data_IF_014569906761
#
_entry.id   IF_014569906761
#
_cell.length_a   1.000
_cell.length_b   1.000
_cell.length_c   1.000
_cell.angle_alpha   90.00
_cell.angle_beta   90.00
_cell.angle_gamma   90.00
#
_symmetry.space_group_name_H-M   'P 1'
#
loop_
_entity.id
_entity.type
_entity.pdbx_description
1 polymer ?
#
# COMPACT_ATOMS: atom_id res chain seq x y z
N UNK A 1 -19.54 2.06 -15.91
CA UNK A 1 -19.74 0.53 -16.33
C UNK A 1 -20.88 0.11 -15.38
N UNK A 2 -21.90 -0.62 -15.58
CA UNK A 2 -22.45 -0.40 -14.41
C UNK A 2 -22.40 -1.62 -13.75
N UNK A 3 -21.55 -1.28 -12.46
CA UNK A 3 -21.47 -2.11 -10.83
C UNK A 3 -23.41 -3.06 -10.33
N UNK A 4 -24.22 -2.82 -10.72
CA UNK A 4 -25.55 -3.61 -10.49
C UNK A 4 -25.48 -4.98 -10.45
N UNK A 5 -24.38 -5.70 -11.07
CA UNK A 5 -24.24 -6.89 -10.99
C UNK A 5 -23.32 -7.19 -9.31
N UNK A 6 -22.81 -6.16 -8.22
CA UNK A 6 -22.01 -6.49 -7.05
C UNK A 6 -23.40 -6.37 -6.25
N UNK A 7 -23.54 -7.77 -5.56
CA UNK A 7 -24.20 -7.92 -4.54
C UNK A 7 -23.30 -8.04 -3.00
N UNK A 8 -22.48 -8.83 -3.30
CA UNK A 8 -21.65 -9.64 -2.01
C UNK A 8 -20.23 -9.54 -2.58
N UNK A 9 -19.39 -8.52 -2.08
CA UNK A 9 -17.87 -8.10 -2.55
C UNK A 9 -16.99 -8.02 -0.77
N UNK A 10 -15.82 -8.07 -1.26
CA UNK A 10 -14.72 -8.05 -0.61
C UNK A 10 -13.84 -7.12 -0.62
N UNK A 11 -13.40 -6.58 0.37
CA UNK A 11 -11.90 -5.86 0.72
C UNK A 11 -10.76 -6.50 1.70
N UNK A 12 -9.80 -6.99 1.41
CA UNK A 12 -8.89 -7.45 1.82
C UNK A 12 -7.12 -6.81 1.50
N UNK A 13 -6.35 -6.85 2.37
CA UNK A 13 -5.61 -6.51 2.46
C UNK A 13 -4.70 -6.14 3.39
N UNK A 14 -3.33 -5.07 3.38
CA UNK A 14 -2.54 -4.59 4.05
C UNK A 14 -3.73 -3.10 4.66
N UNK A 15 -2.34 -1.69 4.94
CA UNK A 15 -2.89 -0.43 5.71
C UNK A 15 -3.49 0.07 4.43
N UNK A 16 -2.78 -0.16 3.36
CA UNK A 16 -3.76 0.81 2.38
C UNK A 16 -4.95 0.36 1.78
N UNK A 17 -5.47 -0.87 2.06
CA UNK A 17 -6.79 -1.70 2.05
C UNK A 17 -7.17 -0.82 3.10
N UNK A 18 -6.56 -1.11 4.32
CA UNK A 18 -7.62 -0.72 5.89
C UNK A 18 -7.69 1.10 6.23
N UNK A 19 -7.08 1.73 5.01
CA UNK A 19 -6.87 3.25 4.73
C UNK A 19 -6.53 4.01 5.96
N UNK A 20 -5.30 3.76 5.94
CA UNK A 20 -4.73 4.01 7.84
C UNK A 20 -4.46 5.57 7.31
N UNK A 21 -5.23 6.55 8.23
CA UNK A 21 -4.83 7.99 8.18
C UNK A 21 -5.90 8.80 7.60
N UNK A 22 -6.73 8.03 7.61
CA UNK A 22 -7.98 8.38 5.95
C UNK A 22 -9.37 8.37 6.91
N UNK A 23 -9.63 10.04 7.53
CA UNK A 23 -11.05 10.20 7.85
C UNK A 23 -10.34 9.73 9.49
N UNK A 24 -11.57 8.96 10.12
CA UNK A 24 -11.93 8.23 11.22
C UNK A 24 -11.88 6.97 11.13
N UNK A 25 -10.88 6.22 12.14
CA UNK A 25 -11.22 4.80 12.50
C UNK A 25 -11.98 4.21 12.65
N UNK A 26 -12.60 3.50 11.78
CA UNK A 26 -14.02 2.26 12.22
C UNK A 26 -14.15 2.06 13.57
N UNK A 27 -15.19 2.10 14.43
CA UNK A 27 -15.42 0.68 15.74
C UNK A 27 -15.10 -0.18 15.31
N UNK A 28 -14.72 -0.65 16.16
CA UNK A 28 -14.46 -2.69 16.21
C UNK A 28 -13.41 -2.80 15.45
N UNK A 29 -12.86 -1.82 14.59
CA UNK A 29 -11.34 -2.41 13.68
C UNK A 29 -10.12 -3.37 14.37
N UNK A 30 -10.14 -2.80 16.38
CA UNK A 30 -9.37 -3.50 16.68
C UNK A 30 -7.73 -2.55 15.95
N UNK A 31 -7.11 -3.74 15.77
CA UNK A 31 -5.62 -3.69 15.44
C UNK A 31 -5.51 -3.30 14.23
N UNK A 32 -6.39 -4.00 13.57
CA UNK A 32 -6.27 -3.85 12.05
C UNK A 32 -6.46 -2.59 11.56
N UNK A 33 -7.32 -1.49 12.16
CA UNK A 33 -7.06 -0.08 11.78
C UNK A 33 -7.60 -0.04 10.96
N UNK A 34 -9.01 0.09 10.52
CA UNK A 34 -9.69 0.39 9.42
C UNK A 34 -10.43 1.43 9.52
N UNK A 35 -10.50 2.19 8.29
CA UNK A 35 -11.01 3.50 7.97
C UNK A 35 -12.17 3.76 7.29
N UNK A 36 -13.17 5.24 7.64
CA UNK A 36 -13.96 5.47 6.91
C UNK A 36 -14.02 6.41 5.75
N UNK A 37 -12.96 6.42 5.77
CA UNK A 37 -12.52 7.05 4.05
C UNK A 37 -11.19 6.52 3.34
N UNK A 38 -11.40 5.14 3.94
CA UNK A 38 -10.57 4.32 3.15
C UNK A 38 -10.88 3.86 1.35
N UNK A 39 -10.43 3.30 0.63
CA UNK A 39 -10.99 3.63 -0.35
C UNK A 39 -12.06 2.42 -0.89
N UNK A 40 -12.01 1.00 -0.12
CA UNK A 40 -13.17 0.42 -0.01
C UNK A 40 -14.68 1.06 1.02
N UNK A 41 -14.43 2.08 1.80
CA UNK A 41 -15.40 2.85 1.80
C UNK A 41 -16.14 3.72 0.76
N UNK A 42 -14.99 4.25 0.05
CA UNK A 42 -15.30 4.95 -0.95
C UNK A 42 -15.85 4.36 -1.77
N UNK A 43 -15.82 3.27 -2.31
CA UNK A 43 -16.19 2.32 -3.11
C UNK A 43 -17.77 1.72 -2.77
N UNK A 44 -18.17 1.55 -1.68
CA UNK A 44 -19.32 1.22 -1.25
C UNK A 44 -20.23 2.55 -1.33
N UNK A 45 -19.85 3.66 -1.20
CA UNK A 45 -20.22 4.97 -1.44
C UNK A 45 -20.43 5.22 -2.91
N UNK A 46 -20.06 4.41 -3.94
CA UNK A 46 -19.68 5.16 -5.16
C UNK A 46 -20.95 5.12 -6.12
N UNK A 47 -21.28 6.01 -6.96
CA UNK A 47 -22.08 6.23 -7.62
C UNK A 47 -23.11 5.11 -8.42
N UNK A 48 -21.68 4.36 -8.98
CA UNK A 48 -22.19 2.83 -9.50
C UNK A 48 -22.23 1.94 -9.07
N UNK A 49 -21.82 2.00 -7.61
CA UNK A 49 -22.70 0.68 -6.72
C UNK A 49 -24.22 0.87 -6.41
N UNK A 50 -24.82 -0.50 -6.57
CA UNK A 50 -26.31 -0.80 -6.04
C UNK A 50 -26.17 -0.05 -5.00
N UNK A 51 -27.23 0.62 -4.88
CA UNK A 51 -28.42 1.42 -3.62
C UNK A 51 -29.32 0.53 -2.67
N UNK A 52 -30.00 -0.41 -3.54
CA UNK A 52 -31.35 -0.65 -3.48
C UNK A 52 -31.36 -2.35 -3.54
N UNK A 53 -30.71 -3.22 -3.30
CA UNK A 53 -30.21 -3.31 -1.91
C UNK A 53 -28.79 -3.11 -2.30
N UNK A 54 -28.10 -2.44 -0.65
CA UNK A 54 -26.76 -2.12 -1.23
C UNK A 54 -25.94 -3.20 -1.13
N UNK A 55 -25.04 -3.13 -1.09
CA UNK A 55 -24.03 -4.46 -1.70
C UNK A 55 -23.31 -5.17 -0.24
N UNK A 56 -23.40 -6.09 0.43
CA UNK A 56 -22.73 -6.22 1.58
C UNK A 56 -21.48 -6.79 1.40
N UNK A 57 -20.13 -5.84 2.05
CA UNK A 57 -19.12 -5.85 2.22
C UNK A 57 -18.08 -6.75 3.17
N UNK A 58 -17.56 -7.81 2.88
CA UNK A 58 -16.52 -8.23 4.00
C UNK A 58 -15.25 -7.27 4.01
N UNK A 59 -15.12 -6.44 4.76
CA UNK A 59 -14.08 -5.84 5.15
C UNK A 59 -12.94 -6.07 5.74
N UNK A 60 -12.35 -7.14 5.21
CA UNK A 60 -11.01 -7.64 6.44
C UNK A 60 -9.79 -7.44 6.16
N UNK A 61 -9.32 -5.99 5.49
CA UNK A 61 -8.05 -5.67 5.19
C UNK A 61 -7.85 -5.38 6.84
N UNK A 62 -6.43 -5.71 7.04
CA UNK A 62 -5.52 -5.41 8.47
C UNK A 62 -3.93 -4.76 8.37
N UNK A 63 -3.73 -3.61 8.90
CA UNK A 63 -2.80 -3.06 9.27
C UNK A 63 -1.47 -4.03 9.36
N UNK A 64 -0.21 -3.70 8.59
CA UNK A 64 0.67 -4.60 8.86
C UNK A 64 0.49 -6.16 8.19
N UNK A 65 -0.34 -6.92 8.00
CA UNK A 65 -0.53 -7.82 7.27
C UNK A 65 0.33 -8.56 6.07
N UNK A 66 0.99 -8.79 5.99
CA UNK A 66 2.01 -9.48 4.83
C UNK A 66 0.91 -10.55 4.23
N UNK A 67 1.61 -10.82 2.69
CA UNK A 67 0.52 -11.44 2.04
C UNK A 67 0.07 -13.30 2.42
N UNK A 68 1.23 -14.07 3.31
CA UNK A 68 1.34 -14.70 4.16
C UNK A 68 0.15 -14.87 4.53
N UNK A 69 -0.29 -13.62 5.91
CA UNK A 69 -0.99 -13.52 6.99
C UNK A 69 -2.05 -13.31 5.98
N UNK A 70 -2.30 -12.37 4.80
CA UNK A 70 -3.71 -12.15 4.01
C UNK A 70 -3.98 -13.22 3.48
N UNK A 71 -3.42 -14.53 3.50
CA UNK A 71 -3.55 -15.80 3.22
C UNK A 71 -4.31 -16.99 4.04
N UNK A 72 -3.71 -16.62 4.86
CA UNK A 72 -3.56 -17.26 6.59
C UNK A 72 -5.12 -16.83 7.31
N UNK A 73 -5.13 -15.98 7.27
CA UNK A 73 -6.41 -14.97 7.93
C UNK A 73 -7.10 -14.45 7.13
N UNK A 74 -7.41 -13.61 6.30
CA UNK A 74 -8.44 -12.80 5.53
C UNK A 74 -8.49 -13.89 4.38
N UNK A 75 -7.93 -14.47 3.53
CA UNK A 75 -8.47 -15.44 2.68
C UNK A 75 -9.67 -16.73 3.13
N UNK A 76 -8.53 -17.25 4.42
CA UNK A 76 -9.06 -18.61 5.36
C UNK A 76 -10.48 -18.18 5.75
N UNK A 77 -10.61 -16.57 6.12
CA UNK A 77 -11.89 -16.32 7.04
C UNK A 77 -13.29 -16.04 5.93
N UNK A 78 -12.89 -15.62 4.54
CA UNK A 78 -13.76 -15.67 3.49
C UNK A 78 -14.45 -16.97 2.76
N UNK A 79 -15.93 -16.57 2.79
CA UNK A 79 -16.40 -17.74 2.21
C UNK A 79 -16.59 -17.58 0.82
N UNK A 80 -17.52 -17.92 -0.42
CA UNK A 80 -17.34 -18.23 -1.61
C UNK A 80 -18.66 -16.94 -2.40
N UNK A 81 -18.67 -16.77 -3.71
CA UNK A 81 -20.16 -16.42 -4.15
C UNK A 81 -19.53 -14.40 -4.21
N UNK A 82 -18.12 -14.28 -3.84
CA UNK A 82 -18.04 -12.79 -4.47
C UNK A 82 -18.16 -12.32 -5.75
N UNK A 83 -18.68 -11.25 -5.81
CA UNK A 83 -18.72 -10.43 -7.49
C UNK A 83 -17.60 -9.44 -7.45
N UNK A 84 -17.02 -8.91 -6.57
CA UNK A 84 -15.52 -8.09 -6.68
C UNK A 84 -14.42 -8.68 -5.45
N UNK A 85 -13.67 -8.77 -5.40
CA UNK A 85 -12.50 -8.72 -4.54
C UNK A 85 -11.61 -7.54 -4.32
N UNK A 86 -11.62 -6.65 -3.87
CA UNK A 86 -10.10 -5.96 -3.71
C UNK A 86 -8.94 -6.55 -2.70
N UNK A 87 -7.89 -6.03 -3.30
CA UNK A 87 -7.04 -6.52 -2.46
C UNK A 87 -5.82 -5.55 -2.43
N UNK A 88 -4.64 -5.21 -1.91
CA UNK A 88 -3.28 -4.53 -1.19
C UNK A 88 -2.54 -5.55 -0.30
N UNK A 89 -1.42 -5.69 -0.84
CA UNK A 89 -0.51 -6.57 -0.08
C UNK A 89 1.13 -6.15 -1.19
N UNK A 90 1.98 -6.44 0.05
CA UNK A 90 3.34 -6.75 -0.47
C UNK A 90 4.19 -5.47 0.47
N UNK A 91 3.70 -4.70 0.47
CA UNK A 91 4.72 -3.34 1.67
C UNK A 91 5.22 -3.69 2.50
N UNK A 92 4.36 -4.82 3.06
CA UNK A 92 4.76 -5.65 4.66
C UNK A 92 6.05 -6.41 4.39
N UNK A 93 5.46 -7.21 3.18
CA UNK A 93 6.32 -8.27 2.67
C UNK A 93 7.62 -8.39 2.54
N UNK A 94 7.71 -6.59 2.12
CA UNK A 94 9.33 -6.70 2.06
C UNK A 94 9.73 -5.54 2.87
N UNK A 95 9.37 -5.38 4.14
CA UNK A 95 9.66 -4.83 5.20
C UNK A 95 9.97 -2.69 4.75
N UNK A 96 8.68 -2.23 3.94
CA UNK A 96 8.41 -1.39 4.20
C UNK A 96 8.55 -0.41 5.51
N UNK A 97 7.84 -0.73 6.83
CA UNK A 97 8.22 -0.18 8.05
C UNK A 97 9.49 0.00 8.27
N UNK A 98 10.70 -1.15 8.42
CA UNK A 98 12.03 -1.32 8.65
C UNK A 98 12.88 -0.21 7.57
N UNK A 99 12.22 0.46 6.34
CA UNK A 99 12.49 1.15 5.47
C UNK A 99 12.23 2.31 5.85
N UNK A 100 11.65 3.20 6.60
CA UNK A 100 10.49 4.12 6.94
C UNK A 100 11.71 4.03 8.49
N UNK A 101 12.16 3.57 9.39
CA UNK A 101 12.89 3.28 10.55
C UNK A 101 13.95 3.34 10.12
N UNK A 102 14.92 3.08 9.17
CA UNK A 102 16.51 2.89 9.00
C UNK A 102 16.53 4.01 7.96
N UNK A 103 15.50 4.79 7.01
CA UNK A 103 16.26 5.53 5.97
C UNK A 103 14.95 6.92 6.44
N UNK A 104 14.15 7.04 6.71
CA UNK A 104 13.55 7.95 7.15
C UNK A 104 13.37 8.73 8.20
N UNK A 105 12.35 8.06 9.13
CA UNK A 105 12.52 8.69 11.08
C UNK A 105 13.74 8.21 11.56
N UNK A 106 14.18 7.43 11.41
CA UNK A 106 15.92 6.73 11.82
C UNK A 106 15.33 6.07 13.34
N UNK A 107 14.23 6.06 13.82
CA UNK A 107 13.61 5.60 15.35
C UNK A 107 14.58 5.04 15.62
N UNK A 108 15.41 3.92 15.88
CA UNK A 108 16.09 3.12 16.22
C UNK A 108 17.78 3.52 15.38
N UNK A 109 18.21 4.61 15.54
CA UNK A 109 19.03 5.51 15.01
C UNK A 109 20.43 5.18 16.34
N UNK A 110 20.07 4.75 17.35
CA UNK A 110 20.75 4.55 18.46
C UNK A 110 21.45 3.40 18.85
N UNK A 111 20.30 2.63 18.88
CA UNK A 111 20.24 1.39 18.75
C UNK A 111 21.37 -0.03 17.76
N UNK A 112 22.22 0.33 16.82
CA UNK A 112 22.73 -0.13 16.18
C UNK A 112 22.37 -0.93 15.49
N UNK A 113 21.22 -0.34 14.81
CA UNK A 113 20.14 -0.83 13.77
C UNK A 113 21.58 -1.10 12.43
N UNK A 114 21.30 -1.93 11.84
CA UNK A 114 21.93 -1.92 10.37
C UNK A 114 21.20 -0.91 9.56
N UNK A 115 22.42 -0.13 8.49
CA UNK A 115 22.48 0.65 7.72
C UNK A 115 20.88 1.37 6.69
N UNK A 116 20.68 2.34 6.21
CA UNK A 116 19.71 2.20 5.48
C UNK A 116 19.87 1.80 3.95
N UNK A 117 20.99 1.92 3.92
CA UNK A 117 22.07 1.00 2.24
C UNK A 117 21.75 -0.76 2.48
N UNK A 118 21.38 -1.23 3.42
CA UNK A 118 21.43 -2.41 3.89
C UNK A 118 20.21 -3.12 3.62
N UNK A 119 19.31 -1.92 4.21
CA UNK A 119 17.77 -2.50 4.24
C UNK A 119 17.37 -2.70 3.01
N UNK A 120 17.54 -1.41 2.10
CA UNK A 120 17.19 -1.15 0.61
C UNK A 120 17.49 -2.40 -0.28
N UNK A 121 19.00 -2.46 -0.33
CA UNK A 121 19.08 -4.11 -0.36
C UNK A 121 18.75 -4.84 -0.23
N UNK A 122 18.02 -5.36 1.43
CA UNK A 122 17.57 -6.43 1.63
C UNK A 122 15.98 -6.51 1.06
N UNK A 123 15.62 -5.25 1.11
CA UNK A 123 14.19 -5.16 0.59
C UNK A 123 13.76 -5.56 -0.94
N UNK A 124 14.86 -5.42 -1.91
CA UNK A 124 15.73 -5.64 -3.16
C UNK A 124 15.21 -6.91 -3.44
N UNK A 125 16.00 -7.92 -2.56
CA UNK A 125 16.31 -9.13 -2.85
C UNK A 125 14.88 -9.75 -2.24
N UNK A 126 14.09 -9.53 -0.91
CA UNK A 126 12.82 -9.98 -0.84
C UNK A 126 11.85 -9.46 -2.10
N UNK A 127 11.86 -8.71 -2.87
CA UNK A 127 11.06 -8.47 -4.16
C UNK A 127 11.39 -9.00 -5.05
N UNK A 128 12.46 -9.63 -5.20
CA UNK A 128 13.19 -10.38 -5.92
C UNK A 128 12.53 -11.98 -5.61
N UNK A 129 13.34 -12.26 -5.02
CA UNK A 129 13.15 -13.54 -4.12
C UNK A 129 11.80 -14.29 -3.43
N UNK A 130 11.14 -13.40 -3.13
CA UNK A 130 10.10 -13.71 -1.86
C UNK A 130 8.79 -13.71 -2.38
N UNK A 131 8.19 -12.37 -2.58
CA UNK A 131 7.16 -11.72 -3.31
C UNK A 131 6.75 -12.65 -4.74
N UNK A 132 7.10 -13.08 -5.24
CA UNK A 132 6.61 -13.79 -6.60
C UNK A 132 5.54 -15.46 -5.85
N UNK A 133 6.52 -16.16 -4.73
CA UNK A 133 5.83 -17.92 -4.09
C UNK A 133 5.43 -16.84 -3.31
N UNK A 134 4.78 -16.03 -2.38
CA UNK A 134 4.03 -15.33 -1.88
C UNK A 134 2.38 -14.90 -2.66
N UNK A 135 2.78 -14.11 -3.44
CA UNK A 135 1.52 -13.87 -4.42
C UNK A 135 1.26 -15.00 -5.57
N UNK A 136 1.89 -16.30 -5.88
CA UNK A 136 1.37 -17.32 -6.67
C UNK A 136 0.42 -18.11 -5.61
N UNK A 137 0.59 -17.88 -4.49
CA UNK A 137 -0.24 -18.65 -3.10
C UNK A 137 -1.43 -17.97 -2.83
N UNK A 138 -1.24 -16.63 -2.56
CA UNK A 138 -2.61 -15.90 -2.60
C UNK A 138 -3.33 -15.94 -3.62
N UNK A 139 -3.15 -15.95 -5.07
CA UNK A 139 -3.56 -15.94 -6.08
C UNK A 139 -4.53 -16.97 -5.83
N UNK A 140 -3.93 -18.08 -5.74
CA UNK A 140 -3.95 -19.31 -5.52
C UNK A 140 -5.92 -19.71 -4.46
N UNK A 141 -5.47 -19.44 -3.56
CA UNK A 141 -6.53 -19.37 -2.48
C UNK A 141 -7.63 -18.26 -2.76
N UNK A 142 -7.48 -17.27 -3.85
CA UNK A 142 -8.49 -16.58 -3.87
C UNK A 142 -9.43 -17.02 -5.30
N UNK A 143 -8.84 -18.10 -5.95
CA UNK A 143 -9.84 -18.08 -7.37
C UNK A 143 -10.95 -19.27 -6.87
N UNK A 144 -10.96 -19.80 -5.77
CA UNK A 144 -12.35 -20.37 -5.56
C UNK A 144 -13.10 -19.67 -4.90
N UNK A 145 -12.92 -18.12 -5.13
CA UNK A 145 -13.96 -17.35 -3.70
C UNK A 145 -14.66 -16.32 -4.84
N UNK A 146 -14.42 -16.57 -5.90
CA UNK A 146 -15.34 -15.82 -7.06
C UNK A 146 -16.43 -16.44 -7.31
N UNK A 147 -17.74 -15.46 -7.95
CA UNK A 147 -18.58 -15.99 -8.78
C UNK A 147 -18.44 -16.00 -10.40
N UNK A 148 -18.64 -16.59 -11.59
CA UNK A 148 -18.05 -16.67 -12.41
C UNK A 148 -18.00 -15.44 -13.41
N UNK A 149 -16.99 -15.25 -14.08
CA UNK A 149 -17.18 -14.06 -14.72
C UNK A 149 -16.84 -12.53 -13.92
N UNK A 150 -16.36 -12.83 -12.42
CA UNK A 150 -15.92 -12.13 -11.62
C UNK A 150 -14.10 -12.07 -11.26
N UNK A 151 -14.11 -10.80 -10.32
CA UNK A 151 -12.42 -10.09 -10.47
C UNK A 151 -11.72 -9.87 -9.22
N UNK A 152 -10.97 -10.32 -8.98
CA UNK A 152 -9.78 -9.66 -8.14
C UNK A 152 -9.49 -8.57 -8.73
N UNK A 153 -9.34 -6.98 -7.95
CA UNK A 153 -8.64 -6.01 -8.15
C UNK A 153 -7.89 -5.73 -7.21
N UNK A 154 -6.50 -6.03 -7.76
CA UNK A 154 -5.10 -6.28 -7.08
C UNK A 154 -4.51 -4.49 -7.47
N UNK A 155 -4.45 -3.95 -6.45
CA UNK A 155 -4.14 -2.63 -6.13
C UNK A 155 -2.64 -2.61 -6.20
N UNK A 156 -1.95 -1.49 -6.72
CA UNK A 156 -0.49 -1.18 -6.88
C UNK A 156 -0.66 -0.21 -5.24
N UNK A 157 1.14 0.29 -5.97
CA UNK A 157 1.19 1.44 -4.65
C UNK A 157 2.02 2.36 -5.45
N UNK A 158 1.83 3.91 -4.86
CA UNK A 158 2.52 5.15 -5.58
C UNK A 158 3.82 5.18 -4.92
N UNK A 159 4.48 5.76 -5.62
CA UNK A 159 5.68 6.19 -6.02
C UNK A 159 5.66 7.24 -4.28
N UNK A 160 6.57 7.40 -3.25
CA UNK A 160 6.33 8.16 -2.33
C UNK A 160 6.84 9.65 -2.43
N UNK A 161 7.83 9.93 -3.31
CA UNK A 161 8.47 10.94 -3.69
C UNK A 161 8.50 11.36 -5.17
N UNK A 162 8.52 13.31 -5.23
CA UNK A 162 9.58 13.42 -6.48
C UNK A 162 10.64 13.40 -6.41
N UNK A 163 11.53 12.98 -7.64
CA UNK A 163 12.57 12.24 -7.49
C UNK A 163 13.55 12.88 -8.68
N UNK A 164 12.91 13.95 -9.31
CA UNK A 164 13.17 14.64 -10.17
C UNK A 164 14.51 15.40 -10.11
N UNK A 165 13.68 16.54 -9.34
CA UNK A 165 14.51 17.41 -8.64
C UNK A 165 15.63 17.31 -7.50
N UNK A 166 16.35 18.10 -6.94
CA UNK A 166 17.80 17.93 -5.75
C UNK A 166 16.97 19.05 -4.90
N UNK A 167 15.67 19.57 -4.51
CA UNK A 167 15.46 20.21 -3.30
C UNK A 167 15.64 19.78 -2.01
N UNK A 168 15.00 18.83 -2.31
CA UNK A 168 14.94 17.72 -0.85
C UNK A 168 16.38 17.34 -0.38
N UNK A 169 17.68 16.96 -1.56
CA UNK A 169 18.84 16.72 -0.43
C UNK A 169 18.98 17.15 0.51
N UNK A 170 18.96 18.32 0.81
CA UNK A 170 19.27 18.74 2.60
C UNK A 170 17.74 18.43 3.12
N UNK A 171 17.01 17.76 2.93
CA UNK A 171 16.09 17.87 3.89
C UNK A 171 16.13 16.26 4.65
N UNK A 172 15.90 15.98 6.23
CA UNK A 172 15.64 14.62 6.76
C UNK A 172 14.70 14.71 7.62
N UNK A 173 13.96 13.88 7.70
CA UNK A 173 12.92 13.74 9.14
C UNK A 173 13.53 12.71 9.87
N UNK A 174 14.58 12.93 10.13
CA UNK A 174 15.18 11.78 11.57
C UNK A 174 15.00 12.54 12.79
N UNK A 175 14.23 11.66 13.56
CA UNK A 175 13.22 12.01 14.75
C UNK A 175 14.36 12.40 15.47
N UNK A 176 15.50 12.14 15.87
CA UNK A 176 16.64 12.17 17.07
C UNK A 176 17.35 13.53 16.15
N UNK A 177 17.62 14.50 16.47
CA UNK A 177 18.10 15.33 16.17
C UNK A 177 19.52 15.83 16.55
N UNK A 178 20.01 15.01 17.73
CA UNK A 178 21.61 15.20 18.40
C UNK A 178 22.20 13.53 17.41
N UNK A 179 21.79 12.92 16.39
CA UNK A 179 22.82 12.08 15.62
C UNK A 179 23.28 12.51 14.83
N UNK A 180 24.52 11.85 14.90
CA UNK A 180 25.50 12.23 13.49
C UNK A 180 25.50 11.01 12.80
N UNK A 181 25.40 12.07 11.27
CA UNK A 181 25.32 10.48 10.09
C UNK A 181 23.69 10.94 10.09
N UNK A 182 23.09 11.39 9.95
CA UNK A 182 21.55 11.26 9.41
C UNK A 182 21.87 10.93 8.02
N UNK A 183 20.86 10.06 7.44
CA UNK A 183 20.12 9.70 6.66
C UNK A 183 19.20 11.18 5.73
N UNK A 184 19.59 11.59 5.06
CA UNK A 184 18.97 13.02 4.17
C UNK A 184 18.42 12.31 2.95
N UNK A 185 16.75 12.92 2.56
CA UNK A 185 16.00 12.22 1.32
C UNK A 185 16.92 12.92 0.07
N UNK A 186 17.97 12.55 -0.21
CA UNK A 186 18.34 12.97 -1.49
C UNK A 186 17.96 12.32 -2.87
N UNK A 187 18.12 12.86 -3.75
CA UNK A 187 17.63 12.34 -5.27
C UNK A 187 17.89 10.90 -5.17
N UNK A 188 19.05 10.79 -5.48
CA UNK A 188 19.70 9.30 -5.49
C UNK A 188 18.62 8.37 -4.39
N UNK A 189 18.75 8.78 -2.90
CA UNK A 189 18.10 8.08 -1.97
C UNK A 189 16.48 7.64 -2.43
N UNK A 190 15.75 8.92 -2.46
CA UNK A 190 14.17 9.07 -3.20
C UNK A 190 14.25 8.43 -4.58
N UNK A 191 14.56 8.34 -5.67
CA UNK A 191 15.00 7.56 -6.66
C UNK A 191 14.82 5.94 -6.36
N UNK A 192 15.88 5.50 -5.34
CA UNK A 192 15.98 4.10 -4.75
C UNK A 192 15.11 3.61 -4.43
N UNK A 193 14.02 4.37 -3.56
CA UNK A 193 12.94 3.81 -2.74
C UNK A 193 11.76 4.07 -3.90
N UNK A 194 11.21 4.83 -4.26
CA UNK A 194 10.49 4.44 -5.85
C UNK A 194 10.98 3.43 -6.53
N UNK A 195 11.92 3.26 -6.82
CA UNK A 195 12.49 2.09 -7.97
C UNK A 195 12.53 0.64 -7.00
N UNK A 196 12.39 0.72 -5.85
CA UNK A 196 11.39 -0.48 -4.94
C UNK A 196 10.11 0.01 -4.66
N UNK A 197 9.20 0.63 -4.82
CA UNK A 197 7.77 0.09 -5.49
C UNK A 197 7.34 0.10 -6.36
N UNK A 198 7.82 0.49 -7.50
CA UNK A 198 7.89 -0.07 -9.21
C UNK A 198 8.27 -1.53 -8.62
N UNK A 199 9.50 -1.73 -8.06
CA UNK A 199 9.78 -3.42 -8.12
C UNK A 199 8.17 -4.39 -7.43
N UNK A 200 7.74 -3.95 -6.65
CA UNK A 200 6.68 -4.63 -6.17
C UNK A 200 5.68 -4.73 -6.91
N UNK A 201 5.16 -3.39 -7.76
CA UNK A 201 4.08 -3.16 -8.25
C UNK A 201 4.08 -3.99 -9.62
N UNK A 202 5.67 -4.39 -10.09
CA UNK A 202 6.26 -5.00 -10.97
C UNK A 202 5.57 -6.97 -10.99
N UNK A 203 5.95 -7.10 -9.65
CA UNK A 203 5.83 -8.18 -9.12
C UNK A 203 4.50 -8.79 -8.62
N UNK A 204 3.59 -7.72 -8.65
CA UNK A 204 2.37 -7.64 -8.52
C UNK A 204 1.33 -7.60 -9.75
N UNK A 205 1.85 -7.17 -10.72
CA UNK A 205 1.38 -6.94 -12.50
C UNK A 205 1.80 -8.73 -12.68
N UNK A 206 2.82 -9.23 -12.50
CA UNK A 206 3.44 -10.46 -12.93
C UNK A 206 2.53 -11.68 -12.29
N UNK A 207 2.34 -11.28 -11.17
CA UNK A 207 1.40 -12.39 -10.38
C UNK A 207 0.12 -12.60 -11.05
N UNK A 208 -0.66 -11.27 -11.36
CA UNK A 208 -1.78 -10.72 -11.97
C UNK A 208 -2.09 -11.44 -13.16
N UNK A 209 -0.75 -11.32 -14.47
CA UNK A 209 -0.82 -12.46 -15.40
C UNK A 209 -0.43 -13.63 -15.46
N UNK A 210 0.34 -13.80 -14.31
CA UNK A 210 0.13 -15.50 -13.91
C UNK A 210 -1.01 -16.22 -13.34
N UNK A 211 -1.75 -15.56 -13.33
CA UNK A 211 -2.86 -16.40 -12.30
C UNK A 211 -4.25 -16.24 -12.87
N UNK A 212 -4.57 -15.13 -13.48
CA UNK A 212 -5.47 -15.20 -15.33
C UNK A 212 -6.43 -13.89 -14.76
N UNK A 213 -7.09 -14.22 -15.87
CA UNK A 213 -8.12 -13.15 -16.16
C UNK A 213 -8.79 -12.51 -15.55
N UNK A 214 -9.01 -12.91 -14.54
CA UNK A 214 -10.03 -13.13 -12.96
C UNK A 214 -9.33 -12.28 -12.37
N UNK A 215 -7.77 -11.89 -12.82
CA UNK A 215 -6.80 -10.85 -11.95
C UNK A 215 -7.44 -9.90 -12.37
N UNK A 216 -6.43 -8.25 -11.85
CA UNK A 216 -6.66 -7.35 -12.48
C UNK A 216 -5.82 -6.29 -11.72
N UNK A 217 -4.58 -6.46 -12.14
CA UNK A 217 -3.93 -5.63 -11.57
C UNK A 217 -4.27 -3.72 -11.95
N UNK A 218 -4.49 -2.74 -10.62
CA UNK A 218 -4.76 -1.48 -10.52
C UNK A 218 -3.77 -0.52 -10.27
N UNK A 219 -3.22 0.15 -11.27
CA UNK A 219 -2.11 1.11 -11.22
C UNK A 219 -2.78 2.33 -11.37
N UNK A 220 -2.02 2.95 -9.91
CA UNK A 220 -3.02 4.15 -9.81
C UNK A 220 -1.48 5.38 -9.35
N UNK A 221 -0.59 4.87 -9.68
CA UNK A 221 0.51 5.64 -9.53
C UNK A 221 0.41 6.80 -10.10
N UNK A 222 0.69 7.07 -11.31
CA UNK A 222 0.31 8.18 -11.60
C UNK A 222 -0.71 9.54 -11.51
N UNK A 223 -1.40 8.83 -11.00
CA UNK A 223 -2.49 10.28 -10.33
C UNK A 223 -1.67 10.97 -9.20
N UNK A 224 -1.10 10.22 -8.30
CA UNK A 224 -0.34 11.11 -7.34
C UNK A 224 0.67 11.99 -8.46
N UNK A 225 1.56 11.18 -9.31
CA UNK A 225 2.09 12.28 -9.95
C UNK A 225 1.26 13.87 -11.01
N UNK A 226 0.03 13.08 -11.57
CA UNK A 226 -0.52 14.46 -12.32
C UNK A 226 -0.77 15.54 -10.93
N UNK A 227 -1.59 14.70 -10.02
CA UNK A 227 -2.12 16.26 -8.77
C UNK A 227 -0.99 16.36 -7.39
N UNK A 228 0.67 16.49 -8.17
CA UNK A 228 1.70 16.69 -7.03
C UNK A 228 1.44 16.26 -5.86
N UNK A 229 1.53 14.96 -5.54
CA UNK A 229 0.47 14.39 -4.39
C UNK A 229 1.67 13.20 -3.09
N UNK A 230 2.67 13.73 -4.02
CA UNK A 230 4.02 12.74 -3.18
C UNK A 230 5.23 13.74 -2.71
N UNK A 231 5.46 13.41 -1.59
CA UNK A 231 6.14 14.19 -0.97
C UNK A 231 7.62 14.66 -1.82
N UNK A 232 8.18 15.62 -1.78
CA UNK A 232 8.95 16.29 -1.91
C UNK A 232 8.68 16.97 -3.78
N UNK A 233 8.00 17.54 -3.86
CA UNK A 233 6.84 17.77 -5.11
C UNK A 233 6.51 18.97 -5.07
N UNK A 234 6.73 19.74 -6.13
CA UNK A 234 6.59 21.66 -6.36
C UNK A 234 7.30 21.72 -5.87
N UNK A 235 6.80 23.66 -4.86
CA UNK A 235 7.75 24.46 -4.59
C UNK A 235 7.56 24.30 -3.40
N UNK A 236 6.93 22.76 -2.69
CA UNK A 236 7.07 22.44 -0.84
C UNK A 236 8.35 22.89 -0.03
N UNK A 237 8.51 23.55 0.97
CA UNK A 237 9.81 22.84 2.25
C UNK A 237 9.21 22.05 3.11
N UNK A 238 9.51 20.77 2.82
CA UNK A 238 9.60 19.60 3.33
C UNK A 238 10.29 19.82 4.55
N UNK A 239 9.59 19.16 6.42
CA UNK A 239 8.68 18.17 5.95
C UNK A 239 7.48 19.63 6.04
N UNK A 240 6.06 18.88 5.35
CA UNK A 240 5.16 19.89 5.43
C UNK A 240 3.83 18.82 5.58
N UNK A 241 3.48 18.31 6.90
CA UNK A 241 2.65 17.34 7.09
C UNK A 241 1.34 17.83 6.70
N UNK A 242 1.00 18.95 6.44
CA UNK A 242 -0.65 19.67 6.25
C UNK A 242 -0.58 20.25 5.00
N UNK A 243 0.40 19.85 4.12
CA UNK A 243 0.31 20.25 2.75
C UNK A 243 -0.65 19.86 1.85
N UNK A 244 -1.17 20.93 1.48
CA UNK A 244 -2.79 21.07 0.26
C UNK A 244 -2.61 20.50 -0.53
N UNK A 245 -3.33 18.97 -1.10
CA UNK A 245 -2.77 18.59 -1.96
C UNK A 245 -2.03 16.80 -1.73
N UNK A 246 -1.67 17.50 -0.72
CA UNK A 246 -0.68 15.72 -0.13
C UNK A 246 -1.27 14.44 -0.15
N UNK A 247 -0.84 13.52 -0.67
CA UNK A 247 -1.96 12.05 -1.12
C UNK A 247 -1.40 11.03 0.23
N UNK A 248 -0.40 11.61 1.04
CA UNK A 248 0.12 10.39 1.90
C UNK A 248 0.34 11.01 3.33
N UNK A 249 -0.06 10.24 4.50
CA UNK A 249 0.19 10.24 5.49
C UNK A 249 1.43 11.05 6.11
N UNK A 250 1.77 12.04 6.52
CA UNK A 250 3.32 12.40 6.98
C UNK A 250 2.79 12.71 8.79
N UNK A 251 3.82 12.04 9.24
CA UNK A 251 3.36 12.36 10.95
C UNK A 251 4.46 13.80 11.00
N UNK A 252 3.73 14.20 11.98
CA UNK A 252 4.03 15.61 12.41
C UNK A 252 5.70 15.71 12.91
N UNK A 253 6.38 16.18 12.25
CA UNK A 253 7.87 15.74 12.58
C UNK A 253 8.58 16.73 13.16
#
# INVERSE_FOLDING_TARGET
>A
TDLDFVRKWAAIGDSYAAGIGSGSKLRGSGSCGRFDNSYPMLLQRYEEMPKNPAPTMDYLACSGATSPQILDGQVAELGTGYDLITLSSGGNDVGLVDILNHCIYQWFALSGSKGCDDQLAKTERLIRDTLPGNYDRLTAGLKGKLNADRKVFWTGYARFFDDSTTDCDKVTWSFWFNVIGKNFLTQARRKRMNDLVVGVNNAIKAAVERAGPEFVFVDYDQYFTQTQGRFCEGSTKEPDANRDGLLFFQWDT
#
